data_IF_682716460951
#
_entry.id   IF_682716460951
#
_cell.length_a   1.000
_cell.length_b   1.000
_cell.length_c   1.000
_cell.angle_alpha   90.00
_cell.angle_beta   90.00
_cell.angle_gamma   90.00
#
_symmetry.space_group_name_H-M   'P 1'
#
loop_
_entity.id
_entity.type
_entity.pdbx_description
1 polymer ?
#
# COMPACT_ATOMS: atom_id res chain seq x y z
N UNK A 1 -41.82 -14.19 -32.80
CA UNK A 1 -40.82 -15.05 -32.37
C UNK A 1 -39.41 -14.29 -32.25
N UNK A 2 -38.97 -13.73 -33.43
CA UNK A 2 -37.33 -12.96 -32.96
C UNK A 2 -37.14 -12.19 -32.06
N UNK A 3 -38.48 -11.59 -31.22
CA UNK A 3 -37.97 -10.48 -30.27
C UNK A 3 -37.84 -10.92 -29.09
N UNK A 4 -38.43 -12.30 -28.50
CA UNK A 4 -37.98 -12.71 -27.20
C UNK A 4 -36.64 -13.40 -27.33
N UNK A 5 -35.79 -13.78 -27.83
CA UNK A 5 -34.22 -14.23 -28.28
C UNK A 5 -32.97 -13.26 -27.60
N UNK A 6 -33.55 -11.97 -28.41
CA UNK A 6 -32.72 -10.86 -28.04
C UNK A 6 -32.78 -10.19 -26.26
N UNK A 7 -33.78 -10.45 -25.91
CA UNK A 7 -34.00 -10.17 -24.30
C UNK A 7 -32.83 -11.49 -23.27
N UNK A 8 -33.65 -12.47 -23.78
CA UNK A 8 -32.86 -13.45 -23.14
C UNK A 8 -31.39 -13.39 -23.01
N UNK A 9 -30.54 -12.60 -24.33
CA UNK A 9 -29.56 -12.77 -24.34
C UNK A 9 -28.70 -11.64 -23.45
N UNK A 10 -29.15 -10.41 -23.25
CA UNK A 10 -29.14 -9.05 -22.78
C UNK A 10 -29.07 -9.70 -21.52
N UNK A 11 -30.02 -10.85 -20.46
CA UNK A 11 -29.90 -10.99 -19.13
C UNK A 11 -29.48 -11.99 -18.97
N UNK A 12 -28.35 -12.99 -19.45
CA UNK A 12 -27.13 -13.89 -19.12
C UNK A 12 -26.10 -12.78 -19.19
N UNK A 13 -26.02 -11.92 -20.02
CA UNK A 13 -24.79 -11.18 -19.93
C UNK A 13 -24.31 -10.01 -18.98
N UNK A 14 -25.55 -9.45 -18.06
CA UNK A 14 -25.63 -9.15 -17.19
C UNK A 14 -25.39 -9.62 -15.97
N UNK A 15 -25.78 -10.93 -15.71
CA UNK A 15 -25.50 -11.84 -14.64
C UNK A 15 -24.53 -12.39 -14.46
N UNK A 16 -23.82 -12.43 -15.58
CA UNK A 16 -22.15 -12.72 -15.50
C UNK A 16 -20.96 -11.76 -14.60
N UNK A 17 -21.39 -10.49 -14.76
CA UNK A 17 -20.32 -9.71 -14.56
C UNK A 17 -20.72 -8.97 -13.04
N UNK A 18 -21.93 -9.53 -12.33
CA UNK A 18 -22.59 -9.54 -11.09
C UNK A 18 -21.70 -10.40 -10.01
N UNK A 19 -21.28 -11.73 -10.20
CA UNK A 19 -20.95 -12.67 -9.13
C UNK A 19 -19.73 -12.51 -8.76
N UNK A 20 -18.58 -11.69 -9.19
CA UNK A 20 -17.06 -11.73 -9.15
C UNK A 20 -16.76 -10.87 -8.14
N UNK A 21 -18.39 -9.52 -7.77
CA UNK A 21 -17.65 -8.14 -7.12
C UNK A 21 -17.86 -8.35 -5.45
N UNK A 22 -18.58 -9.38 -5.14
CA UNK A 22 -19.40 -9.65 -3.80
C UNK A 22 -18.37 -10.26 -3.50
N UNK A 23 -16.87 -11.10 -3.10
CA UNK A 23 -16.73 -11.76 -2.58
C UNK A 23 -15.32 -10.60 -1.98
N UNK A 24 -15.12 -9.34 -2.46
CA UNK A 24 -13.80 -8.83 -1.94
C UNK A 24 -14.31 -7.41 -1.25
N UNK A 25 -13.75 -6.73 -0.71
CA UNK A 25 -13.47 -5.66 -0.03
C UNK A 25 -12.16 -4.81 -0.01
N UNK A 26 -12.71 -3.11 -0.12
CA UNK A 26 -11.04 -2.34 0.10
C UNK A 26 -10.63 -2.89 1.49
N UNK A 27 -9.36 -3.07 1.37
CA UNK A 27 -8.36 -2.98 2.51
C UNK A 27 -8.48 -1.52 2.96
N UNK A 28 -8.30 -1.89 5.00
CA UNK A 28 -9.13 -0.80 5.86
C UNK A 28 -7.90 -0.87 6.90
N UNK A 29 -7.13 0.41 7.01
CA UNK A 29 -6.36 0.75 8.20
C UNK A 29 -6.76 -0.06 9.73
N UNK A 30 -6.28 -0.32 10.51
CA UNK A 30 -6.60 -1.34 11.89
C UNK A 30 -6.74 -0.20 12.78
N UNK A 31 -8.05 -0.15 14.17
CA UNK A 31 -8.16 1.04 14.43
C UNK A 31 -7.16 1.69 15.36
N UNK A 32 -7.20 3.15 15.34
CA UNK A 32 -5.95 3.81 15.90
C UNK A 32 -5.65 3.74 14.37
N UNK A 33 -4.52 3.53 13.99
CA UNK A 33 -3.78 3.66 13.08
C UNK A 33 -3.74 4.66 12.61
N UNK A 34 -4.80 5.57 11.69
CA UNK A 34 -4.82 6.31 10.94
C UNK A 34 -4.78 7.82 12.01
N UNK A 35 -5.61 7.66 13.15
CA UNK A 35 -5.26 8.71 14.19
C UNK A 35 -3.46 8.82 14.42
N UNK A 36 -3.06 8.09 14.69
CA UNK A 36 -1.41 8.21 15.18
C UNK A 36 -0.48 8.31 14.15
N UNK A 37 -0.75 8.09 12.71
CA UNK A 37 -0.52 8.57 11.04
C UNK A 37 -0.77 9.83 10.97
N UNK A 38 -1.70 10.30 11.67
CA UNK A 38 -2.38 11.94 11.26
C UNK A 38 -1.00 12.79 12.41
N UNK A 39 -1.30 11.98 13.40
CA UNK A 39 -0.27 12.41 14.38
C UNK A 39 1.69 13.02 13.94
N UNK A 40 1.95 11.58 13.92
CA UNK A 40 3.21 11.81 13.09
C UNK A 40 3.46 13.11 12.13
N UNK A 41 2.41 12.82 10.91
CA UNK A 41 2.64 13.40 10.02
C UNK A 41 2.36 15.12 9.96
N UNK A 42 1.71 15.30 10.97
CA UNK A 42 1.24 16.75 11.36
C UNK A 42 2.40 17.42 12.18
N UNK A 43 3.40 16.54 12.99
CA UNK A 43 4.92 17.13 13.57
C UNK A 43 5.75 17.15 12.53
N UNK A 44 6.02 18.19 11.73
CA UNK A 44 7.19 17.98 11.15
C UNK A 44 9.06 17.79 11.23
N UNK A 45 8.66 17.69 12.92
CA UNK A 45 10.34 17.63 13.38
C UNK A 45 10.27 16.05 13.61
N UNK A 46 9.17 14.83 13.69
CA UNK A 46 9.54 13.56 13.21
C UNK A 46 10.24 13.60 12.01
N UNK A 47 10.51 14.31 11.05
CA UNK A 47 10.94 13.66 9.95
C UNK A 47 12.40 14.18 9.49
N UNK A 48 13.43 13.37 9.02
CA UNK A 48 14.21 14.00 8.04
C UNK A 48 14.10 14.26 6.48
N UNK A 49 14.38 15.01 6.30
CA UNK A 49 14.35 15.84 4.75
C UNK A 49 15.38 14.89 4.04
N UNK A 50 15.26 14.80 2.76
CA UNK A 50 16.35 14.17 1.63
C UNK A 50 15.54 14.49 0.45
N UNK A 51 16.67 14.67 -0.79
CA UNK A 51 16.02 14.57 -2.19
C UNK A 51 15.86 13.41 -2.71
N UNK A 52 13.90 13.35 -3.19
CA UNK A 52 14.28 12.31 -3.81
C UNK A 52 14.60 11.76 -5.38
N UNK A 53 15.11 10.70 -5.75
CA UNK A 53 16.20 10.46 -6.40
C UNK A 53 15.65 10.03 -7.32
N UNK A 54 14.42 9.78 -7.19
CA UNK A 54 13.36 9.19 -8.51
C UNK A 54 12.49 9.98 -8.98
N UNK A 55 11.76 10.58 -8.43
CA UNK A 55 10.94 11.40 -8.84
C UNK A 55 11.40 12.94 -8.95
N UNK A 56 12.73 13.21 -8.10
CA UNK A 56 13.15 14.75 -7.81
C UNK A 56 11.81 15.01 -7.23
N UNK A 57 12.58 16.24 -6.09
CA UNK A 57 12.04 16.64 -5.28
C UNK A 57 12.10 16.21 -3.72
N UNK A 58 11.19 16.65 -2.65
CA UNK A 58 11.52 16.09 -1.22
C UNK A 58 10.79 14.78 -0.66
N UNK A 59 11.62 13.66 -0.36
CA UNK A 59 11.24 12.70 0.29
C UNK A 59 11.10 12.81 1.35
N UNK A 60 10.65 12.60 2.94
CA UNK A 60 10.49 12.48 4.12
C UNK A 60 10.55 11.41 4.91
N UNK A 61 11.86 11.28 5.05
CA UNK A 61 12.05 9.85 6.49
C UNK A 61 11.54 10.08 7.66
N UNK A 62 10.85 8.99 8.27
CA UNK A 62 10.29 9.54 9.60
C UNK A 62 11.91 8.43 10.24
N UNK A 63 11.75 9.59 11.44
CA UNK A 63 13.38 9.67 12.26
C UNK A 63 12.88 8.37 13.64
N UNK A 64 13.68 7.51 13.81
CA UNK A 64 13.68 7.05 14.47
C UNK A 64 13.35 7.24 16.16
N UNK A 65 13.04 7.20 16.90
CA UNK A 65 12.47 7.43 18.33
C UNK A 65 11.31 6.49 18.90
N UNK A 66 12.00 6.66 20.33
CA UNK A 66 11.07 5.36 21.07
C UNK A 66 9.64 5.47 21.21
N UNK A 67 9.00 6.78 20.78
CA UNK A 67 7.62 7.60 20.64
C UNK A 67 7.09 6.42 19.55
N UNK A 68 7.72 7.13 18.40
CA UNK A 68 7.11 6.95 16.98
C UNK A 68 7.32 5.09 16.91
N UNK A 69 8.53 4.46 17.17
CA UNK A 69 8.78 2.65 17.50
C UNK A 69 8.00 2.23 18.15
N UNK A 70 7.34 2.66 19.19
CA UNK A 70 6.49 2.20 19.96
C UNK A 70 5.00 2.36 19.42
N UNK A 71 4.37 3.07 18.46
CA UNK A 71 3.27 3.75 17.53
C UNK A 71 3.47 2.54 16.32
N UNK A 72 4.70 2.14 15.99
CA UNK A 72 4.41 1.09 15.17
C UNK A 72 4.83 -0.55 15.75
N UNK A 73 5.00 -0.67 17.29
CA UNK A 73 4.93 -1.79 17.64
C UNK A 73 3.41 -2.41 18.10
N UNK A 74 2.78 -1.12 18.67
CA UNK A 74 1.15 -1.63 18.73
C UNK A 74 0.53 -1.74 17.86
N UNK A 75 0.73 -1.73 16.54
CA UNK A 75 0.14 -2.61 15.03
C UNK A 75 0.80 -3.92 14.76
N UNK A 76 2.27 -3.84 15.20
CA UNK A 76 3.26 -5.10 15.33
C UNK A 76 2.37 -6.11 15.71
N UNK A 77 1.89 -7.13 15.43
CA UNK A 77 1.24 -8.82 15.58
C UNK A 77 2.41 -9.66 16.30
N UNK A 78 2.47 -9.94 17.47
CA UNK A 78 3.45 -11.02 18.61
C UNK A 78 2.88 -12.09 18.21
N UNK A 79 2.13 -12.41 16.95
CA UNK A 79 1.78 -14.02 17.15
C UNK A 79 2.81 -14.73 16.63
N UNK A 80 3.96 -15.30 17.64
CA UNK A 80 5.13 -16.45 17.48
C UNK A 80 4.69 -17.60 15.72
N UNK A 81 3.15 -17.93 15.83
CA UNK A 81 2.91 -18.76 14.90
C UNK A 81 2.76 -18.28 13.65
N UNK A 82 2.64 -16.86 13.35
CA UNK A 82 2.38 -16.35 11.71
C UNK A 82 3.97 -15.84 11.66
N UNK A 83 4.44 -15.87 10.52
CA UNK A 83 5.93 -15.71 10.08
C UNK A 83 6.03 -14.26 10.08
N UNK A 84 5.31 -13.41 10.43
CA UNK A 84 5.60 -11.78 10.69
C UNK A 84 5.79 -11.31 12.02
N UNK A 85 7.43 -11.75 12.32
CA UNK A 85 8.36 -11.59 13.35
C UNK A 85 8.89 -9.49 12.80
N UNK A 86 7.82 -9.17 12.79
CA UNK A 86 7.88 -7.80 12.72
C UNK A 86 8.71 -7.35 13.79
N UNK A 87 10.12 -6.68 13.44
CA UNK A 87 11.37 -5.86 14.20
C UNK A 87 11.00 -5.19 13.91
N UNK A 88 10.90 -3.65 14.65
CA UNK A 88 11.23 -2.47 14.89
C UNK A 88 12.80 -1.81 15.06
N UNK A 89 13.71 -1.64 13.47
CA UNK A 89 14.90 -1.22 13.90
C UNK A 89 15.27 0.00 13.60
N UNK A 90 16.44 0.63 14.55
CA UNK A 90 17.17 1.55 14.47
C UNK A 90 18.09 1.50 12.60
N UNK A 91 17.77 2.37 11.70
CA UNK A 91 18.53 2.29 10.70
C UNK A 91 19.47 4.14 10.26
N UNK A 92 19.87 3.88 10.23
CA UNK A 92 21.14 5.22 10.27
C UNK A 92 20.12 6.88 11.12
N UNK A 93 20.00 6.03 12.39
CA UNK A 93 18.14 7.15 13.32
C UNK A 93 17.08 7.26 12.77
N UNK A 94 16.64 6.26 11.66
CA UNK A 94 15.35 6.07 10.67
C UNK A 94 14.50 5.10 11.05
N UNK A 95 13.23 4.96 11.11
CA UNK A 95 12.37 4.00 11.78
C UNK A 95 12.51 3.39 10.38
N UNK A 96 12.66 1.68 10.99
CA UNK A 96 12.14 0.62 9.78
C UNK A 96 11.48 -0.33 10.58
N UNK A 97 10.39 -0.87 9.70
CA UNK A 97 9.65 -2.25 9.83
C UNK A 97 9.87 -3.23 9.04
N UNK A 98 10.06 -4.56 9.73
CA UNK A 98 10.22 -5.50 9.35
C UNK A 98 11.85 -5.97 9.75
N UNK A 99 12.17 -7.27 9.08
CA UNK A 99 13.36 -7.88 9.27
C UNK A 99 14.19 -7.53 7.99
N UNK A 100 15.34 -7.40 8.02
CA UNK A 100 16.03 -7.53 7.26
C UNK A 100 16.50 -8.32 6.03
N UNK A 101 15.60 -9.30 6.05
CA UNK A 101 15.95 -10.60 4.65
C UNK A 101 14.84 -10.48 3.79
N UNK A 102 13.79 -9.87 3.85
CA UNK A 102 13.01 -9.98 2.38
C UNK A 102 12.98 -8.82 2.18
N UNK A 103 14.13 -8.26 1.35
CA UNK A 103 14.46 -6.87 0.89
C UNK A 103 13.38 -6.74 -0.20
N UNK A 104 12.58 -7.63 -0.97
CA UNK A 104 11.74 -7.48 -1.98
C UNK A 104 10.27 -6.93 -1.11
N UNK A 105 10.01 -7.31 -0.29
CA UNK A 105 8.55 -6.81 0.17
C UNK A 105 8.46 -6.29 1.47
N UNK A 106 8.92 -5.30 1.86
CA UNK A 106 9.15 -4.18 3.14
C UNK A 106 8.02 -2.99 2.94
N UNK A 107 7.07 -2.66 1.67
CA UNK A 107 5.91 -2.18 1.50
C UNK A 107 4.97 -3.48 1.77
N UNK A 108 5.13 -4.45 1.54
CA UNK A 108 4.05 -5.40 1.91
C UNK A 108 4.24 -5.47 3.38
N UNK A 109 5.08 -5.34 4.48
CA UNK A 109 5.31 -5.60 5.67
C UNK A 109 4.69 -4.71 6.50
N UNK A 110 5.34 -3.53 6.24
CA UNK A 110 4.75 -1.79 6.41
C UNK A 110 3.09 -2.62 6.54
N UNK A 111 2.28 -2.43 5.32
CA UNK A 111 0.81 -2.37 5.08
C UNK A 111 0.35 -3.69 5.30
N UNK A 112 0.61 -4.84 5.34
CA UNK A 112 0.24 -5.76 6.41
C UNK A 112 0.51 -5.41 8.01
N UNK A 113 1.20 -4.60 8.34
CA UNK A 113 1.19 -4.04 9.86
C UNK A 113 0.18 -3.10 9.88
N UNK A 114 -0.17 -2.14 9.10
CA UNK A 114 -1.51 -1.07 9.55
C UNK A 114 -2.58 -1.36 9.19
N UNK A 115 -3.01 -2.72 8.60
CA UNK A 115 -4.01 -2.93 7.82
C UNK A 115 -4.39 -4.34 8.07
N UNK A 116 -5.66 -4.70 7.16
CA UNK A 116 -6.54 -5.70 7.73
C UNK A 116 -5.85 -6.63 6.06
N UNK A 117 -5.50 -6.20 5.94
CA UNK A 117 -4.58 -6.97 4.20
C UNK A 117 -4.00 -7.79 5.06
N UNK A 118 -4.38 -8.81 4.64
CA UNK A 118 -3.70 -10.71 4.73
C UNK A 118 -2.19 -10.87 3.73
N UNK A 119 -2.33 -12.01 4.08
CA UNK A 119 -0.69 -12.28 2.75
C UNK A 119 -1.40 -12.00 1.33
N UNK A 120 -0.19 -11.61 0.26
CA UNK A 120 -0.28 -10.94 -0.80
C UNK A 120 -0.96 -11.99 -2.04
N UNK A 121 -0.75 -13.32 -1.53
CA UNK A 121 -1.58 -14.21 -2.63
C UNK A 121 -3.41 -13.64 -2.84
N UNK A 122 -3.81 -13.19 -1.57
CA UNK A 122 -5.43 -13.06 -1.42
C UNK A 122 -5.68 -11.40 -1.78
N UNK A 123 -4.34 -10.36 -2.41
CA UNK A 123 -4.67 -9.04 -3.22
C UNK A 123 -5.06 -9.06 -4.42
N UNK A 124 -6.23 -8.06 -4.87
CA UNK A 124 -6.25 -8.03 -6.15
C UNK A 124 -6.83 -6.42 -6.08
N UNK A 125 -6.41 -5.82 -7.48
CA UNK A 125 -7.20 -5.26 -8.39
C UNK A 125 -8.54 -4.54 -7.90
N UNK A 126 -9.03 -3.35 -7.66
CA UNK A 126 -10.28 -2.98 -7.79
C UNK A 126 -10.84 -2.97 -8.82
N UNK A 127 -10.66 -3.41 -10.01
CA UNK A 127 -11.08 -2.50 -11.04
C UNK A 127 -10.64 -1.23 -11.42
N UNK A 128 -10.58 -0.54 -10.95
CA UNK A 128 -10.02 1.06 -11.57
C UNK A 128 -8.40 0.79 -11.28
N UNK A 129 -7.81 2.07 -12.25
CA UNK A 129 -6.59 2.47 -11.91
C UNK A 129 -6.89 3.96 -11.26
N UNK A 130 -5.69 4.14 -10.54
CA UNK A 130 -5.93 5.54 -9.16
C UNK A 130 -6.02 6.98 -10.80
N UNK A 131 -6.87 7.91 -10.57
CA UNK A 131 -7.10 9.16 -10.78
C UNK A 131 -7.45 10.36 -10.02
N UNK A 132 -7.61 11.53 -10.46
CA UNK A 132 -7.70 12.83 -9.86
C UNK A 132 -8.75 13.09 -9.40
N UNK A 133 -9.91 12.37 -9.74
CA UNK A 133 -11.22 12.41 -8.92
C UNK A 133 -11.59 11.85 -7.73
N UNK A 134 -10.17 10.20 -7.38
CA UNK A 134 -10.63 9.95 -6.57
C UNK A 134 -10.66 9.94 -4.89
N UNK A 135 -11.50 10.07 -3.98
CA UNK A 135 -11.11 10.48 -2.51
C UNK A 135 -10.52 9.12 -2.08
N UNK A 136 -9.04 9.45 -2.03
CA UNK A 136 -7.36 8.49 -1.74
C UNK A 136 -6.93 8.63 -0.39
N UNK A 137 -7.69 9.80 0.56
CA UNK A 137 -7.15 10.12 1.61
C UNK A 137 -7.39 8.69 2.47
N UNK A 138 -6.45 7.90 3.50
CA UNK A 138 -6.41 6.71 4.03
C UNK A 138 -6.94 5.36 3.64
N UNK A 139 -6.61 5.93 1.72
CA UNK A 139 -6.82 4.19 0.92
C UNK A 139 -5.24 3.77 1.36
N UNK A 140 -5.05 2.62 0.73
CA UNK A 140 -4.35 1.30 0.57
C UNK A 140 -4.41 1.16 -0.99
N UNK A 141 -3.25 1.51 -1.38
CA UNK A 141 -3.29 1.63 -2.98
C UNK A 141 -2.19 0.63 -3.60
N UNK A 142 -1.95 0.00 -4.38
CA UNK A 142 -0.66 -0.99 -5.08
C UNK A 142 -0.63 -1.24 -6.27
N UNK A 143 0.10 -1.73 -7.12
CA UNK A 143 0.64 -1.77 -8.50
C UNK A 143 0.19 -3.53 -8.59
N UNK A 144 -0.83 -3.70 -9.42
CA UNK A 144 -1.13 -5.05 -9.69
C UNK A 144 -0.47 -5.39 -10.75
N UNK A 145 -0.14 -6.94 -11.38
CA UNK A 145 0.03 -7.60 -12.54
C UNK A 145 -0.59 -7.12 -13.23
N UNK A 146 -1.08 -7.08 -14.59
CA UNK A 146 -2.34 -7.12 -15.82
C UNK A 146 -3.17 -7.90 -14.86
N UNK A 147 -3.04 -9.55 -14.70
CA UNK A 147 -4.03 -10.13 -14.83
C UNK A 147 -4.57 -9.96 -13.25
N UNK A 148 -4.22 -8.47 -12.40
CA UNK A 148 -5.22 -8.45 -11.50
C UNK A 148 -4.60 -8.97 -9.91
N UNK A 149 -3.82 -9.98 -9.72
CA UNK A 149 -3.03 -10.23 -8.82
C UNK A 149 -1.64 -9.52 -8.25
N UNK A 150 -1.65 -9.25 -7.19
CA UNK A 150 -0.43 -8.67 -6.67
C UNK A 150 0.79 -9.30 -6.99
N UNK A 151 2.15 -8.83 -6.85
CA UNK A 151 3.34 -9.77 -7.03
C UNK A 151 3.74 -11.14 -5.97
N UNK A 152 4.23 -12.11 -6.67
CA UNK A 152 4.55 -12.99 -5.56
C UNK A 152 6.23 -13.54 -5.65
N UNK A 153 6.46 -13.72 -4.71
CA UNK A 153 8.19 -14.79 -4.78
C UNK A 153 8.01 -15.16 -6.26
N UNK A 154 9.17 -15.59 -6.44
CA UNK A 154 9.33 -16.13 -8.30
C UNK A 154 8.98 -15.51 -8.99
N UNK A 155 7.78 -14.70 -9.33
CA UNK A 155 7.87 -13.72 -10.35
C UNK A 155 8.36 -12.76 -11.15
N UNK A 156 8.75 -13.05 -12.79
CA UNK A 156 9.92 -13.15 -13.34
C UNK A 156 10.16 -11.32 -13.45
N UNK A 157 9.53 -10.84 -12.54
CA UNK A 157 9.91 -8.91 -12.75
C UNK A 157 9.52 -8.28 -11.18
N UNK A 158 10.12 -8.17 -10.13
CA UNK A 158 9.36 -7.67 -9.13
C UNK A 158 9.29 -5.84 -9.93
N UNK A 159 7.71 -5.89 -9.67
CA UNK A 159 7.09 -4.32 -10.28
C UNK A 159 5.99 -3.89 -8.97
N UNK A 160 6.00 -4.92 -8.04
CA UNK A 160 4.73 -4.81 -6.59
C UNK A 160 5.56 -3.48 -5.66
N UNK A 161 4.96 -2.25 -5.62
CA UNK A 161 4.78 -1.48 -4.69
C UNK A 161 3.58 -1.34 -3.86
N UNK A 162 3.24 -1.12 -2.60
CA UNK A 162 1.69 -0.84 -1.87
C UNK A 162 2.28 0.11 -1.01
N UNK A 163 1.29 0.87 -0.72
CA UNK A 163 1.47 2.44 0.07
C UNK A 163 0.32 2.78 1.04
N UNK A 164 0.19 3.45 1.89
CA UNK A 164 -1.15 4.49 1.97
C UNK A 164 -0.67 5.85 1.50
N UNK A 165 -1.88 6.06 0.96
CA UNK A 165 -2.13 7.57 0.40
C UNK A 165 -2.96 8.24 1.51
N UNK A 166 -2.37 9.30 1.48
CA UNK A 166 -2.10 10.85 2.64
C UNK A 166 -2.77 11.20 2.07
N UNK A 167 -2.87 11.65 0.74
CA UNK A 167 -3.97 12.81 0.04
C UNK A 167 -3.50 12.91 -1.64
N UNK A 168 -4.14 13.88 -2.28
CA UNK A 168 -3.77 13.66 -3.35
C UNK A 168 -3.87 15.23 -3.80
N UNK A 169 -3.10 16.01 -5.08
CA UNK A 169 -3.19 16.80 -5.36
C UNK A 169 -2.94 16.73 -7.36
N UNK A 170 -3.48 18.22 -7.63
CA UNK A 170 -3.03 18.09 -9.04
C UNK A 170 -1.73 17.80 -9.51
N UNK A 171 -0.89 17.25 -8.60
CA UNK A 171 0.58 16.88 -9.09
C UNK A 171 0.77 15.53 -8.44
N UNK A 172 0.03 15.28 -7.43
CA UNK A 172 -0.18 13.49 -7.38
C UNK A 172 -0.71 12.98 -6.44
N UNK A 173 -0.29 12.03 -5.58
CA UNK A 173 -1.11 11.16 -4.71
C UNK A 173 0.59 11.31 -3.31
N UNK A 174 0.05 11.91 -2.37
CA UNK A 174 0.96 11.75 -0.94
C UNK A 174 0.71 10.10 -0.57
N UNK A 175 1.85 9.70 -0.12
CA UNK A 175 1.86 8.50 0.24
C UNK A 175 2.56 8.23 1.80
N UNK A 176 2.56 7.13 2.21
CA UNK A 176 3.11 6.96 3.33
C UNK A 176 3.69 5.14 2.88
N UNK A 177 4.76 5.03 2.80
CA UNK A 177 5.59 3.72 2.71
C UNK A 177 6.51 3.23 3.25
N UNK A 178 7.25 2.26 3.08
CA UNK A 178 8.54 1.59 3.59
C UNK A 178 9.22 1.31 2.14
N UNK A 179 10.23 1.68 2.05
CA UNK A 179 11.29 0.92 0.63
C UNK A 179 10.48 1.23 -0.45
N UNK A 180 10.48 2.41 -1.19
CA UNK A 180 10.43 2.52 -2.41
C UNK A 180 11.50 2.35 -3.82
N UNK A 181 10.61 1.13 -4.69
CA UNK A 181 12.01 1.27 -5.60
C UNK A 181 12.20 1.89 -6.37
N UNK A 182 13.63 2.73 -5.94
CA UNK A 182 14.34 3.30 -6.48
C UNK A 182 15.51 3.82 -6.36
N UNK A 183 15.36 3.82 -4.57
CA UNK A 183 16.72 4.66 -4.05
C UNK A 183 17.86 3.76 -3.60
N UNK A 184 17.98 2.82 -4.40
CA UNK A 184 19.15 1.68 -4.12
C UNK A 184 19.25 0.82 -2.37
N UNK A 185 20.53 0.50 -2.21
CA UNK A 185 20.56 0.22 -1.23
C UNK A 185 20.29 0.63 0.18
N UNK A 186 21.12 2.08 0.01
CA UNK A 186 20.56 3.09 1.24
C UNK A 186 19.69 3.09 2.27
N UNK A 187 18.52 3.50 1.34
CA UNK A 187 16.91 3.67 1.69
C UNK A 187 16.03 2.87 2.17
N UNK A 188 17.02 1.35 2.28
CA UNK A 188 16.43 -0.16 2.34
C UNK A 188 15.99 0.27 4.06
N UNK A 189 14.53 -0.27 4.46
CA UNK A 189 13.79 -0.14 5.66
C UNK A 189 13.75 1.39 6.06
N UNK A 190 13.87 2.27 5.80
CA UNK A 190 13.54 3.44 6.10
C UNK A 190 11.40 3.69 5.47
N UNK A 191 11.04 4.33 6.67
CA UNK A 191 9.40 4.44 6.53
C UNK A 191 9.22 6.27 5.69
N UNK A 192 8.88 6.37 4.80
CA UNK A 192 8.80 7.94 4.18
C UNK A 192 7.76 8.04 3.83
N UNK A 193 7.51 9.50 3.56
CA UNK A 193 6.40 10.45 3.02
C UNK A 193 6.88 11.22 1.82
N UNK A 194 6.11 10.96 0.80
CA UNK A 194 6.92 11.50 -0.71
C UNK A 194 5.52 11.66 -1.44
N UNK A 195 5.79 12.10 -2.71
CA UNK A 195 5.08 12.28 -3.87
C UNK A 195 5.08 11.58 -4.74
N UNK A 196 3.79 10.48 -4.90
CA UNK A 196 3.83 9.97 -6.35
C UNK A 196 3.33 10.73 -7.18
N UNK A 197 4.22 11.40 -8.29
CA UNK A 197 3.40 12.38 -9.44
C UNK A 197 2.30 11.54 -10.04
N UNK A 198 1.10 11.80 -10.86
CA UNK A 198 0.21 11.91 -11.43
C UNK A 198 0.50 10.37 -12.91
N UNK A 199 2.06 10.32 -13.80
CA UNK A 199 2.14 10.11 -14.69
C UNK A 199 2.74 8.55 -13.95
N UNK A 200 3.32 8.30 -12.44
CA UNK A 200 3.60 7.16 -11.67
C UNK A 200 2.32 6.66 -11.04
N UNK A 201 1.03 7.36 -10.37
CA UNK A 201 0.12 7.03 -9.49
C UNK A 201 -0.67 6.24 -10.27
N UNK A 202 -1.39 6.43 -11.64
CA UNK A 202 -1.92 6.19 -12.36
C UNK A 202 -1.98 4.90 -12.67
N UNK A 203 -0.36 3.84 -12.17
CA UNK A 203 0.18 2.80 -12.63
C UNK A 203 -0.70 1.39 -11.31
N UNK A 204 -1.18 2.54 -10.08
CA UNK A 204 -1.62 1.95 -8.76
C UNK A 204 -2.78 2.10 -8.78
N UNK A 205 -4.10 1.19 -8.01
CA UNK A 205 -5.39 0.93 -7.98
C UNK A 205 -5.68 0.69 -6.28
N UNK A 206 -6.62 0.77 -6.01
CA UNK A 206 -7.13 0.32 -4.51
C UNK A 206 -6.93 -0.72 -4.50
N UNK A 207 -6.16 -1.41 -3.47
CA UNK A 207 -6.03 -2.58 -3.00
C UNK A 207 -7.26 -3.18 -2.88
N UNK A 208 -7.91 -4.54 -3.10
CA UNK A 208 -8.86 -5.00 -2.17
C UNK A 208 -8.72 -6.36 -1.81
N UNK A 209 -8.98 -7.33 -0.58
CA UNK A 209 -8.93 -7.99 -0.19
C UNK A 209 -9.66 -8.66 -0.29
N UNK A 210 -10.10 -10.16 0.45
CA UNK A 210 -11.36 -11.22 0.55
C UNK A 210 -12.30 -10.52 1.62
N UNK A 211 -13.46 -10.43 1.46
CA UNK A 211 -14.46 -10.65 2.78
C UNK A 211 -14.20 -12.18 3.49
N UNK A 212 -14.09 -11.76 4.82
CA UNK A 212 -13.66 -12.95 5.86
C UNK A 212 -14.82 -12.72 6.40
#
# INVERSE_FOLDING_TARGET
>A
MKLIKSLLFLFVIIQSQGLYAQDYKFATLKPGVKNDLESLISNSNNFSRETDHVFGGSILYLKYTNNIANIFKKYGSTSASKHDSRYITSLNDLISVGESFDTYFQCVQFIRALSDAEHTSHWRWSGAKLNSSMYLKWRVIAKFKSNGKYWQPGDSKPYGHVAIAIGSNSNGVYVIDQNWEGNGTADYGKVSVHLLPWHEAENYSLLTVPKT
#
